data_IF_668651904996
#
_entry.id   IF_668651904996
#
_cell.length_a   1.000
_cell.length_b   1.000
_cell.length_c   1.000
_cell.angle_alpha   90.00
_cell.angle_beta   90.00
_cell.angle_gamma   90.00
#
_symmetry.space_group_name_H-M   'P 1'
#
loop_
_entity.id
_entity.type
_entity.pdbx_description
1 polymer ?
#
# COMPACT_ATOMS: atom_id res chain seq x y z
N UNK A 1 -5.79 55.89 21.74
CA UNK A 1 -4.60 54.80 22.05
C UNK A 1 -5.70 53.65 22.21
N UNK A 2 -5.93 52.44 21.06
CA UNK A 2 -6.78 51.38 20.99
C UNK A 2 -7.44 50.68 20.27
N UNK A 3 -6.36 49.70 19.32
CA UNK A 3 -6.98 49.01 17.73
C UNK A 3 -8.00 48.20 17.76
N UNK A 4 -8.88 47.97 17.48
CA UNK A 4 -9.86 47.03 17.48
C UNK A 4 -8.92 45.96 16.51
N UNK A 5 -8.61 45.27 17.03
CA UNK A 5 -8.07 43.18 16.25
C UNK A 5 -9.22 43.25 15.64
N UNK A 6 -9.07 42.76 13.88
CA UNK A 6 -10.31 42.36 13.22
C UNK A 6 -9.50 40.90 12.57
N UNK A 7 -9.74 39.94 13.57
CA UNK A 7 -9.51 38.46 13.48
C UNK A 7 -10.02 38.24 11.63
N UNK A 8 -8.89 38.22 11.08
CA UNK A 8 -8.90 37.58 9.85
C UNK A 8 -8.78 35.89 10.17
N UNK A 9 -9.83 35.48 10.35
CA UNK A 9 -9.63 33.66 9.80
C UNK A 9 -9.75 33.68 8.89
N UNK A 10 -8.50 33.36 8.30
CA UNK A 10 -8.72 32.96 7.33
C UNK A 10 -9.00 31.15 7.12
N UNK A 11 -10.05 30.87 6.10
CA UNK A 11 -10.07 29.05 6.65
C UNK A 11 -8.81 29.11 5.21
N UNK A 12 -7.99 28.38 5.77
CA UNK A 12 -7.49 27.38 4.91
C UNK A 12 -8.31 26.00 4.37
N UNK A 13 -9.09 26.46 3.47
CA UNK A 13 -9.25 25.72 2.55
C UNK A 13 -7.79 25.31 1.70
N UNK A 14 -7.50 24.54 2.61
CA UNK A 14 -6.35 23.44 1.70
C UNK A 14 -7.47 22.65 0.75
N UNK A 15 -7.39 22.74 -0.59
CA UNK A 15 -7.78 22.16 -1.83
C UNK A 15 -6.93 20.69 -1.45
N UNK A 16 -7.53 19.80 -0.85
CA UNK A 16 -7.37 18.30 -0.91
C UNK A 16 -7.89 18.08 -2.09
N UNK A 17 -6.79 18.14 -2.76
CA UNK A 17 -6.79 17.87 -4.31
C UNK A 17 -7.00 16.10 -4.17
N UNK A 18 -8.25 16.01 -4.84
CA UNK A 18 -9.01 14.94 -4.91
C UNK A 18 -8.29 13.65 -5.34
N UNK A 19 -7.85 12.38 -4.38
CA UNK A 19 -7.09 11.73 -4.17
C UNK A 19 -6.79 11.33 -5.79
N UNK A 20 -5.91 11.29 -6.81
CA UNK A 20 -5.46 10.41 -8.22
C UNK A 20 -5.86 9.05 -7.83
N UNK A 21 -6.57 8.68 -8.75
CA UNK A 21 -6.70 6.88 -9.19
C UNK A 21 -5.03 6.79 -9.44
N UNK A 22 -4.64 5.31 -8.55
CA UNK A 22 -3.77 4.86 -7.97
C UNK A 22 -2.86 5.00 -9.55
N UNK A 23 -3.60 4.27 -10.39
CA UNK A 23 -2.98 3.57 -11.68
C UNK A 23 -2.19 4.66 -12.52
N UNK A 24 -2.69 6.11 -12.65
CA UNK A 24 -1.93 7.12 -13.39
C UNK A 24 -0.63 7.79 -12.77
N UNK A 25 -0.61 6.76 -11.56
CA UNK A 25 0.92 6.73 -10.68
C UNK A 25 2.41 6.37 -11.47
N UNK A 26 1.79 5.58 -12.49
CA UNK A 26 2.44 4.66 -13.24
C UNK A 26 3.03 5.18 -14.24
N UNK A 27 4.42 5.39 -14.93
CA UNK A 27 4.90 5.93 -15.80
C UNK A 27 4.38 5.52 -17.23
N UNK A 28 4.33 4.27 -17.11
CA UNK A 28 3.72 3.29 -17.93
C UNK A 28 2.44 3.51 -18.94
N UNK A 29 1.44 3.97 -17.97
CA UNK A 29 -0.25 4.41 -17.84
C UNK A 29 -0.25 5.30 -18.35
N UNK A 30 0.85 6.20 -18.03
CA UNK A 30 0.50 8.05 -18.43
C UNK A 30 1.20 8.33 -19.81
N UNK A 31 2.27 7.25 -20.25
CA UNK A 31 2.94 6.91 -21.67
C UNK A 31 2.16 5.88 -22.84
N UNK A 32 1.75 5.31 -22.01
CA UNK A 32 -0.05 4.95 -22.99
C UNK A 32 -0.85 5.99 -23.28
N UNK A 33 -1.76 6.76 -22.33
CA UNK A 33 -2.39 7.39 -22.90
C UNK A 33 -1.90 8.85 -23.47
N UNK A 34 -0.37 8.79 -23.39
CA UNK A 34 0.06 10.10 -24.39
C UNK A 34 -0.03 9.36 -25.76
N UNK A 35 0.41 8.94 -26.20
CA UNK A 35 0.66 7.32 -27.32
C UNK A 35 -0.62 7.51 -27.91
N UNK A 36 -1.93 6.99 -27.32
CA UNK A 36 -2.94 7.25 -27.50
C UNK A 36 -3.64 8.38 -28.43
N UNK A 37 -3.29 9.99 -27.53
CA UNK A 37 -3.25 10.95 -27.55
C UNK A 37 -2.68 11.65 -29.36
N UNK A 38 -1.27 11.28 -29.44
CA UNK A 38 -0.24 11.20 -30.15
C UNK A 38 -0.32 10.68 -31.55
N UNK A 39 -0.90 9.20 -31.43
CA UNK A 39 -0.65 8.52 -32.36
C UNK A 39 -1.82 7.99 -32.54
N UNK A 40 -2.69 7.23 -31.82
CA UNK A 40 -4.05 6.72 -32.45
C UNK A 40 -5.12 7.59 -32.68
N UNK A 41 -5.56 8.73 -31.52
CA UNK A 41 -6.49 9.81 -32.04
C UNK A 41 -6.35 10.23 -33.10
N UNK A 42 -5.08 10.78 -33.77
CA UNK A 42 -5.22 11.64 -35.34
C UNK A 42 -6.07 10.29 -36.29
N UNK A 43 -5.62 9.40 -36.65
CA UNK A 43 -5.76 8.28 -37.81
C UNK A 43 -7.41 7.88 -37.45
N UNK A 44 -8.06 8.15 -35.93
CA UNK A 44 -8.94 7.37 -36.04
C UNK A 44 -10.34 7.97 -35.03
N UNK A 45 -9.81 9.66 -34.85
CA UNK A 45 -11.42 10.36 -34.93
C UNK A 45 -10.93 11.97 -35.69
N UNK A 46 -12.13 12.71 -35.83
CA UNK A 46 -11.82 13.69 -36.49
C UNK A 46 -11.63 14.98 -34.68
N UNK A 47 -10.84 15.96 -35.35
CA UNK A 47 -9.76 16.71 -34.90
C UNK A 47 -10.18 17.13 -33.70
N UNK A 48 -11.65 17.89 -33.95
CA UNK A 48 -12.22 18.93 -32.76
C UNK A 48 -12.89 17.83 -31.70
N UNK A 49 -12.83 16.75 -32.16
CA UNK A 49 -13.44 15.39 -30.79
C UNK A 49 -11.78 15.21 -29.98
N UNK A 50 -10.76 15.14 -30.47
CA UNK A 50 -9.70 14.71 -29.55
C UNK A 50 -9.56 14.79 -28.40
N UNK A 51 -9.35 16.45 -28.53
CA UNK A 51 -9.66 17.03 -27.06
C UNK A 51 -10.03 16.63 -25.76
N UNK A 52 -11.79 16.45 -26.59
CA UNK A 52 -12.61 16.44 -25.39
C UNK A 52 -12.51 15.00 -25.15
N UNK A 53 -12.49 14.20 -25.97
CA UNK A 53 -12.27 12.65 -25.73
C UNK A 53 -11.11 12.73 -24.80
N UNK A 54 -9.74 13.10 -25.28
CA UNK A 54 -8.89 12.55 -23.97
C UNK A 54 -8.82 13.29 -22.45
N UNK A 55 -9.24 14.59 -22.99
CA UNK A 55 -9.82 14.91 -21.48
C UNK A 55 -10.38 14.75 -20.34
N UNK A 56 -11.73 13.83 -20.99
CA UNK A 56 -12.70 12.45 -20.89
C UNK A 56 -11.86 11.66 -20.31
N UNK A 57 -11.18 10.90 -21.00
CA UNK A 57 -10.77 9.78 -20.85
C UNK A 57 -9.34 10.12 -19.31
N UNK A 58 -8.78 11.12 -19.24
CA UNK A 58 -8.02 11.39 -18.47
C UNK A 58 -8.56 11.87 -16.87
N UNK A 59 -9.55 12.23 -17.14
CA UNK A 59 -10.34 12.64 -15.70
C UNK A 59 -11.06 11.36 -15.43
N UNK A 60 -11.55 10.06 -16.14
CA UNK A 60 -11.73 8.92 -15.60
C UNK A 60 -10.92 8.04 -14.89
N UNK A 61 -9.57 8.31 -15.59
CA UNK A 61 -8.61 7.53 -14.67
C UNK A 61 -7.85 7.72 -13.81
N UNK A 62 -8.20 9.41 -13.66
CA UNK A 62 -7.50 10.12 -12.24
C UNK A 62 -8.96 9.73 -11.48
N UNK A 63 -10.54 9.50 -11.50
CA UNK A 63 -11.12 9.20 -10.68
C UNK A 63 -11.30 7.99 -10.45
N UNK A 64 -10.50 7.05 -11.03
CA UNK A 64 -10.38 5.32 -10.18
C UNK A 64 -10.38 5.88 -8.77
N UNK A 65 -9.95 6.45 -8.30
CA UNK A 65 -10.14 6.26 -6.76
C UNK A 65 -11.50 6.90 -5.53
N UNK A 66 -12.43 7.04 -6.93
CA UNK A 66 -13.60 7.25 -6.12
C UNK A 66 -14.57 5.74 -6.12
N UNK A 67 -14.24 5.58 -4.98
CA UNK A 67 -14.94 3.50 -4.58
C UNK A 67 -15.62 4.06 -3.47
N UNK A 68 -17.24 4.48 -3.99
CA UNK A 68 -18.03 4.59 -3.38
C UNK A 68 -18.65 2.92 -2.54
N UNK A 69 -18.20 1.69 -3.12
CA UNK A 69 -18.61 1.11 -2.56
C UNK A 69 -17.59 0.25 -1.44
N UNK A 70 -16.60 0.72 -0.73
CA UNK A 70 -15.80 -0.46 -0.02
C UNK A 70 -16.36 0.72 1.39
N UNK A 71 -17.25 -0.12 1.57
CA UNK A 71 -17.76 0.15 3.25
C UNK A 71 -17.30 0.70 4.39
N UNK A 72 -15.93 0.66 4.48
CA UNK A 72 -14.96 2.08 5.15
C UNK A 72 -14.10 2.36 4.18
N UNK A 73 -14.00 3.64 3.44
CA UNK A 73 -13.25 4.80 2.87
C UNK A 73 -12.17 3.73 2.52
N UNK A 74 -11.82 3.61 1.00
CA UNK A 74 -10.64 3.46 0.28
C UNK A 74 -9.74 4.58 1.77
N UNK A 75 -8.51 3.88 1.41
CA UNK A 75 -7.27 4.63 2.48
C UNK A 75 -6.77 5.42 1.53
N UNK A 76 -6.93 5.76 0.04
CA UNK A 76 -6.25 6.11 -0.92
C UNK A 76 -4.56 5.94 -0.84
N UNK A 77 -4.68 4.39 -0.73
CA UNK A 77 -2.86 3.87 -0.81
C UNK A 77 -3.19 2.40 -1.17
N UNK A 78 -2.23 1.94 -1.46
CA UNK A 78 -2.21 0.92 -1.87
C UNK A 78 -0.46 0.47 -2.06
N UNK A 79 -0.52 -1.32 -1.99
CA UNK A 79 0.75 -2.13 -1.91
C UNK A 79 1.76 -1.54 -3.50
N UNK A 80 2.57 -2.37 -3.78
CA UNK A 80 3.31 -2.38 -5.26
C UNK A 80 2.85 -3.48 -5.73
N UNK A 81 2.95 -4.52 -5.53
CA UNK A 81 1.75 -5.42 -6.01
C UNK A 81 0.73 -5.50 -6.72
N UNK A 82 -0.65 -4.98 -5.66
CA UNK A 82 -1.53 -4.30 -5.80
C UNK A 82 -1.68 -3.10 -7.23
N UNK A 83 -0.77 -2.13 -7.06
CA UNK A 83 -0.40 -0.84 -8.24
C UNK A 83 0.02 -2.07 -9.99
N UNK A 84 1.04 -2.93 -9.49
CA UNK A 84 1.06 -3.98 -10.78
C UNK A 84 0.62 -4.53 -11.53
N UNK A 85 -0.21 -5.70 -10.77
CA UNK A 85 -1.40 -6.15 -11.28
C UNK A 85 -2.49 -4.76 -11.92
N UNK A 86 -3.01 -3.81 -11.11
CA UNK A 86 -4.13 -2.96 -11.88
C UNK A 86 -3.29 -2.54 -13.16
N UNK A 87 -1.87 -1.70 -12.84
CA UNK A 87 -1.21 -1.00 -14.10
C UNK A 87 -1.35 -1.92 -15.06
N UNK A 88 -1.01 -3.49 -15.01
CA UNK A 88 -0.89 -4.39 -15.67
C UNK A 88 -2.06 -4.77 -16.51
N UNK A 89 -2.71 -4.96 -16.14
CA UNK A 89 -4.94 -5.16 -16.62
C UNK A 89 -4.84 -4.20 -17.65
N UNK A 90 -4.81 -2.69 -16.94
CA UNK A 90 -5.44 -1.69 -18.05
C UNK A 90 -4.53 -1.47 -19.04
N UNK A 91 -3.66 -1.98 -19.20
CA UNK A 91 -2.59 -1.61 -20.42
C UNK A 91 -2.91 -2.52 -21.56
N UNK A 92 -3.29 -3.65 -20.57
CA UNK A 92 -3.46 -5.02 -21.70
C UNK A 92 -4.78 -4.89 -22.08
N UNK A 93 -5.79 -3.79 -21.46
CA UNK A 93 -7.24 -3.56 -21.93
C UNK A 93 -6.89 -2.39 -22.98
N UNK A 94 -5.79 -1.37 -22.89
CA UNK A 94 -5.55 -0.49 -23.57
C UNK A 94 -5.00 -1.33 -25.07
N UNK A 95 -4.23 -1.92 -25.16
CA UNK A 95 -3.88 -2.52 -25.76
C UNK A 95 -4.49 -3.19 -26.97
N UNK A 96 -5.41 -4.00 -26.09
CA UNK A 96 -6.76 -5.05 -26.93
C UNK A 96 -7.20 -3.54 -27.69
N UNK A 97 -7.97 -2.54 -27.25
CA UNK A 97 -8.52 -1.54 -27.75
C UNK A 97 -7.85 -0.65 -29.28
N UNK A 98 -6.88 -0.24 -28.93
CA UNK A 98 -5.81 0.19 -29.87
C UNK A 98 -5.50 -0.80 -31.30
N UNK A 99 -5.21 -2.15 -30.66
CA UNK A 99 -4.99 -3.19 -31.96
C UNK A 99 -6.74 -3.92 -32.74
N UNK A 100 -8.06 -3.50 -32.35
CA UNK A 100 -8.73 -3.61 -33.12
C UNK A 100 -9.36 -2.38 -34.16
N UNK A 101 -8.57 -1.54 -34.15
CA UNK A 101 -8.81 -0.48 -35.33
C UNK A 101 -9.94 0.15 -35.14
N UNK A 102 -10.63 0.13 -33.83
CA UNK A 102 -12.05 1.15 -34.21
C UNK A 102 -11.72 2.55 -33.49
N UNK A 103 -12.65 3.13 -34.55
CA UNK A 103 -12.42 4.96 -34.48
C UNK A 103 -14.30 5.14 -34.50
N UNK A 104 -14.02 6.61 -34.10
CA UNK A 104 -15.31 7.70 -33.82
C UNK A 104 -15.88 6.80 -32.71
N UNK A 105 -17.44 6.89 -32.61
CA UNK A 105 -18.18 6.55 -31.80
C UNK A 105 -17.51 5.45 -31.45
N UNK A 106 -17.71 4.20 -32.23
CA UNK A 106 -17.46 3.19 -32.11
C UNK A 106 -16.16 2.99 -30.77
N UNK A 107 -15.27 3.50 -31.21
CA UNK A 107 -13.72 4.13 -30.30
C UNK A 107 -14.53 4.91 -29.31
N UNK A 108 -15.22 5.67 -28.75
CA UNK A 108 -15.86 6.32 -27.66
C UNK A 108 -16.29 5.58 -26.69
N UNK A 109 -17.46 4.57 -27.57
CA UNK A 109 -17.90 3.61 -27.11
C UNK A 109 -17.30 2.08 -26.24
N UNK A 110 -16.45 1.96 -26.88
CA UNK A 110 -16.08 0.52 -26.09
C UNK A 110 -14.56 0.60 -24.89
N UNK A 111 -14.16 2.37 -25.51
CA UNK A 111 -13.13 2.76 -24.79
C UNK A 111 -13.69 3.22 -23.18
N UNK A 112 -14.65 3.75 -23.36
CA UNK A 112 -15.72 3.95 -21.88
C UNK A 112 -16.45 3.05 -21.39
N UNK A 113 -16.72 2.00 -22.12
CA UNK A 113 -16.73 0.20 -21.53
C UNK A 113 -15.75 0.06 -20.71
N UNK A 114 -14.82 -0.14 -21.25
CA UNK A 114 -13.44 -0.79 -21.03
C UNK A 114 -12.90 -0.04 -19.67
N UNK A 115 -13.07 1.56 -19.72
CA UNK A 115 -12.36 2.31 -18.65
C UNK A 115 -13.61 1.46 -16.89
N UNK A 116 -14.96 1.37 -17.78
CA UNK A 116 -15.81 1.01 -16.68
C UNK A 116 -15.26 -0.35 -15.58
N UNK A 117 -14.91 -1.39 -16.68
CA UNK A 117 -14.19 -2.42 -16.31
C UNK A 117 -13.05 -2.60 -15.86
N UNK A 118 -11.80 -1.50 -16.08
CA UNK A 118 -10.99 -1.67 -15.46
C UNK A 118 -11.12 -0.88 -14.18
N UNK A 119 -11.80 -0.01 -13.54
CA UNK A 119 -11.91 0.85 -12.72
C UNK A 119 -12.77 -0.22 -11.82
N UNK A 120 -13.61 -1.19 -12.00
CA UNK A 120 -14.59 -2.11 -11.65
C UNK A 120 -13.32 -3.05 -10.92
N UNK A 121 -12.26 -3.40 -11.99
CA UNK A 121 -11.29 -4.55 -11.87
C UNK A 121 -10.43 -3.96 -10.61
N UNK A 122 -10.15 -2.73 -10.77
CA UNK A 122 -9.16 -1.85 -9.43
C UNK A 122 -10.03 -1.83 -7.69
N UNK A 123 -10.90 -1.46 -7.70
CA UNK A 123 -11.83 -1.48 -6.62
C UNK A 123 -11.80 -2.95 -6.10
N UNK A 124 -11.90 -4.05 -6.75
CA UNK A 124 -11.71 -5.73 -6.62
C UNK A 124 -10.36 -5.70 -6.00
N UNK A 125 -9.64 -5.19 -6.55
CA UNK A 125 -8.05 -5.46 -6.20
C UNK A 125 -7.50 -5.18 -4.79
N UNK A 126 -8.29 -3.16 -4.52
CA UNK A 126 -8.18 -2.36 -3.54
C UNK A 126 -8.97 -2.95 -2.12
N UNK A 127 -10.10 -3.88 -2.81
CA UNK A 127 -10.63 -4.28 -1.42
C UNK A 127 -10.05 -5.30 -0.61
N UNK A 128 -9.56 -6.52 -1.86
CA UNK A 128 -8.20 -7.20 -1.60
C UNK A 128 -7.38 -7.01 -0.79
N UNK A 129 -6.55 -6.09 -1.04
CA UNK A 129 -5.40 -5.88 -0.53
C UNK A 129 -5.94 -5.26 1.08
N UNK A 130 -6.77 -3.74 0.92
CA UNK A 130 -7.00 -3.11 2.24
C UNK A 130 -7.53 -4.88 3.44
N UNK A 131 -8.59 -6.01 2.55
CA UNK A 131 -8.84 -6.82 3.74
C UNK A 131 -7.62 -7.80 4.10
N UNK A 132 -6.48 -8.16 3.13
CA UNK A 132 -5.80 -9.44 3.18
C UNK A 132 -4.09 -9.23 3.49
N UNK A 133 -4.03 -7.90 2.71
CA UNK A 133 -2.91 -7.62 2.77
C UNK A 133 -1.99 -6.22 3.69
N UNK A 134 -3.01 -5.03 3.81
CA UNK A 134 -2.99 -3.99 4.56
C UNK A 134 -2.49 -4.13 5.88
N UNK A 135 -1.04 -3.87 6.88
CA UNK A 135 -1.24 -3.73 8.27
C UNK A 135 -1.73 -5.54 8.44
N UNK A 136 -1.28 -7.04 7.81
CA UNK A 136 -1.15 -8.31 8.23
C UNK A 136 -0.93 -8.63 9.49
N UNK A 137 0.17 -7.94 10.11
CA UNK A 137 0.13 -7.73 11.42
C UNK A 137 -0.81 -7.26 12.70
N UNK A 138 -0.98 -9.13 13.08
CA UNK A 138 -1.41 -8.84 14.60
C UNK A 138 -1.25 -8.37 15.66
N UNK A 139 0.14 -8.42 15.93
CA UNK A 139 0.54 -7.69 16.78
C UNK A 139 1.92 -7.16 16.82
N UNK A 140 2.64 -6.66 17.50
CA UNK A 140 4.02 -5.90 17.09
C UNK A 140 3.70 -4.76 16.14
N UNK A 141 5.41 -4.37 15.75
CA UNK A 141 5.29 -2.97 14.89
C UNK A 141 6.16 -3.43 13.95
N UNK A 142 4.88 -3.39 12.34
CA UNK A 142 4.99 -3.76 11.19
C UNK A 142 5.86 -2.27 10.10
N UNK A 143 6.64 -1.91 9.07
CA UNK A 143 6.90 -1.09 8.53
C UNK A 143 6.76 -1.66 7.04
N UNK A 144 5.13 -0.85 6.83
CA UNK A 144 4.61 -1.69 5.49
C UNK A 144 5.46 -0.19 3.90
N UNK A 145 5.74 -0.34 3.26
CA UNK A 145 6.21 -0.14 1.66
C UNK A 145 4.80 0.51 1.04
N UNK A 146 4.03 1.79 1.12
CA UNK A 146 3.17 1.73 0.62
C UNK A 146 2.96 3.09 -0.95
N UNK A 147 2.15 3.37 -1.70
CA UNK A 147 1.83 3.93 -2.47
C UNK A 147 0.98 5.07 -2.20
N UNK A 148 0.99 6.26 -1.63
CA UNK A 148 -0.43 7.42 -1.64
C UNK A 148 -0.47 7.78 -2.67
N UNK A 149 -1.76 7.10 -3.61
CA UNK A 149 -2.36 7.64 -4.84
C UNK A 149 -3.07 9.39 -4.87
N UNK A 150 -3.09 10.36 -3.58
CA UNK A 150 -2.77 11.19 -3.92
C UNK A 150 -1.89 12.33 -4.43
N UNK A 151 -0.55 11.76 -4.13
CA UNK A 151 0.65 12.44 -4.67
C UNK A 151 1.98 11.40 -5.28
N UNK A 152 1.07 9.94 -5.97
CA UNK A 152 2.25 8.97 -6.28
C UNK A 152 3.30 8.69 -5.58
N UNK A 153 3.74 9.26 -4.16
CA UNK A 153 4.71 9.02 -3.41
C UNK A 153 4.87 7.52 -2.76
N UNK A 154 5.80 6.68 -2.50
CA UNK A 154 5.78 5.83 -2.23
C UNK A 154 7.14 6.14 -0.85
N UNK A 155 5.57 5.82 0.54
CA UNK A 155 6.27 5.77 1.92
C UNK A 155 6.20 3.97 2.74
N UNK A 156 6.84 4.49 3.74
CA UNK A 156 7.04 3.62 4.39
C UNK A 156 5.56 3.77 5.59
N UNK A 157 4.72 2.79 5.90
CA UNK A 157 3.39 3.29 6.69
C UNK A 157 3.45 2.54 7.66
N UNK A 158 3.24 2.73 9.35
CA UNK A 158 3.79 2.30 10.49
C UNK A 158 1.89 1.67 10.89
N UNK A 159 2.30 0.26 10.72
CA UNK A 159 1.47 -0.46 11.34
C UNK A 159 1.47 -1.33 12.53
N UNK A 160 0.95 -0.08 13.49
CA UNK A 160 1.02 -0.37 15.14
C UNK A 160 0.05 -0.96 15.60
N UNK A 161 0.43 -2.77 16.18
CA UNK A 161 -0.24 -3.22 17.35
C UNK A 161 -0.22 -3.22 18.95
N UNK A 162 -0.62 -3.89 19.60
CA UNK A 162 -0.23 -4.83 20.67
C UNK A 162 1.09 -4.54 20.95
N UNK A 163 2.29 -4.28 21.36
CA UNK A 163 4.07 -4.85 21.35
C UNK A 163 3.58 -6.19 21.75
N UNK A 164 2.86 -6.75 23.06
CA UNK A 164 2.38 -8.25 23.16
C UNK A 164 2.00 -8.13 21.99
N UNK A 165 3.23 -9.63 21.76
CA UNK A 165 2.54 -10.66 20.81
C UNK A 165 2.27 -12.26 21.23
N UNK A 166 2.59 -12.05 22.59
CA UNK A 166 1.42 -13.35 23.61
C UNK A 166 3.05 -14.47 23.78
N UNK A 167 2.85 -15.39 24.82
CA UNK A 167 3.87 -16.22 25.12
C UNK A 167 3.90 -17.56 24.73
N UNK A 168 4.28 -17.89 24.37
CA UNK A 168 4.96 -19.58 23.98
C UNK A 168 5.37 -20.12 25.03
N UNK A 169 4.47 -21.81 25.38
CA UNK A 169 5.01 -22.47 26.23
C UNK A 169 5.88 -23.68 25.19
N UNK A 170 7.12 -23.96 25.38
CA UNK A 170 7.84 -24.76 24.92
C UNK A 170 8.16 -26.26 25.64
N UNK A 171 7.77 -27.52 25.13
CA UNK A 171 8.19 -28.15 26.29
C UNK A 171 9.53 -29.13 25.66
N UNK A 172 10.71 -29.30 25.66
CA UNK A 172 11.93 -29.80 24.97
C UNK A 172 12.37 -31.09 26.32
N UNK A 173 12.67 -32.41 25.78
CA UNK A 173 13.41 -33.45 26.39
C UNK A 173 14.76 -33.41 26.69
N UNK A 174 15.07 -33.76 27.75
CA UNK A 174 16.58 -33.77 28.06
C UNK A 174 17.56 -34.51 27.23
N UNK A 175 18.31 -33.79 26.62
CA UNK A 175 19.21 -34.32 25.44
C UNK A 175 18.94 -33.59 24.06
N UNK A 176 17.92 -33.06 24.18
CA UNK A 176 17.06 -32.44 22.95
C UNK A 176 17.09 -31.20 22.59
N UNK A 177 17.41 -30.39 21.10
CA UNK A 177 18.02 -28.95 20.78
C UNK A 177 16.79 -28.57 21.05
N UNK A 178 16.52 -27.42 22.37
CA UNK A 178 15.73 -26.09 22.47
C UNK A 178 15.93 -24.78 20.85
N UNK A 179 14.82 -24.90 20.53
CA UNK A 179 14.67 -24.40 19.12
C UNK A 179 13.37 -22.90 19.84
N UNK A 180 14.03 -22.00 19.79
CA UNK A 180 13.02 -20.55 20.40
C UNK A 180 13.18 -20.21 18.80
N UNK A 181 11.77 -19.97 18.20
CA UNK A 181 10.91 -19.42 17.15
C UNK A 181 10.95 -17.99 17.22
N UNK A 182 11.39 -17.17 16.89
CA UNK A 182 10.57 -15.56 16.81
C UNK A 182 10.37 -15.09 15.53
N UNK A 183 10.13 -15.83 14.64
CA UNK A 183 9.78 -15.38 13.15
C UNK A 183 8.12 -15.59 13.33
N UNK A 184 7.60 -14.33 12.62
CA UNK A 184 6.03 -13.88 12.17
C UNK A 184 6.22 -14.20 10.97
N UNK A 185 4.55 -14.75 10.21
CA UNK A 185 4.42 -14.27 8.90
C UNK A 185 4.86 -12.75 8.56
N UNK A 186 4.57 -11.85 9.03
CA UNK A 186 4.69 -10.57 8.30
C UNK A 186 6.34 -9.93 8.27
N UNK A 187 6.99 -10.28 9.19
CA UNK A 187 8.10 -10.25 9.02
C UNK A 187 9.29 -10.31 8.22
N UNK A 188 9.08 -11.15 6.86
CA UNK A 188 9.11 -11.08 5.62
C UNK A 188 8.60 -10.37 5.41
N UNK A 189 7.75 -9.10 5.31
CA UNK A 189 6.98 -8.74 4.68
C UNK A 189 7.66 -7.44 5.25
N UNK A 190 7.99 -6.77 6.07
CA UNK A 190 8.23 -5.51 7.09
C UNK A 190 9.58 -5.24 6.53
N UNK A 191 9.89 -3.78 6.15
CA UNK A 191 10.75 -3.10 5.88
C UNK A 191 11.96 -2.98 7.32
N UNK A 192 12.99 -2.51 6.95
CA UNK A 192 13.87 -1.90 8.31
C UNK A 192 14.11 -2.97 9.27
N UNK A 193 13.78 -4.15 9.14
CA UNK A 193 14.08 -4.96 10.37
C UNK A 193 15.57 -5.05 10.86
N UNK A 194 16.33 -5.55 11.34
CA UNK A 194 17.41 -5.76 12.25
C UNK A 194 17.87 -6.97 12.50
N UNK A 195 18.32 -7.48 13.70
CA UNK A 195 18.21 -8.65 14.19
C UNK A 195 17.40 -9.58 15.25
N UNK A 196 16.95 -10.43 14.95
CA UNK A 196 16.38 -11.32 16.41
C UNK A 196 17.57 -11.03 17.69
N UNK A 197 17.05 -10.69 19.02
CA UNK A 197 17.47 -10.61 20.02
C UNK A 197 16.90 -11.79 20.90
N UNK A 198 17.91 -12.35 21.91
CA UNK A 198 17.03 -13.65 22.34
C UNK A 198 17.83 -13.14 23.70
N UNK A 199 17.10 -13.28 25.31
CA UNK A 199 17.44 -12.87 26.61
C UNK A 199 16.88 -13.89 27.08
N UNK A 200 18.12 -14.13 28.25
CA UNK A 200 17.48 -15.22 29.50
C UNK A 200 16.96 -14.30 30.72
N UNK A 201 15.83 -14.31 31.01
CA UNK A 201 14.97 -13.84 32.19
C UNK A 201 15.02 -14.76 33.07
N UNK A 202 15.65 -14.09 34.74
CA UNK A 202 15.87 -15.14 35.78
C UNK A 202 15.14 -14.63 36.80
N UNK A 203 14.54 -15.16 37.93
CA UNK A 203 14.10 -14.87 39.33
C UNK A 203 14.57 -13.73 39.88
N UNK A 204 15.50 -13.21 39.67
CA UNK A 204 16.83 -12.13 39.99
C UNK A 204 17.20 -11.21 38.78
N UNK A 205 15.66 -10.31 38.28
CA UNK A 205 16.84 -9.24 37.44
C UNK A 205 17.56 -7.98 37.83
N UNK A 206 18.58 -7.67 37.59
CA UNK A 206 19.26 -6.83 37.60
C UNK A 206 18.87 -5.68 36.75
N UNK A 207 18.10 -4.38 36.76
CA UNK A 207 17.79 -3.70 35.61
C UNK A 207 18.50 -3.60 34.09
N UNK A 208 19.31 -4.99 34.11
CA UNK A 208 19.46 -4.67 32.46
C UNK A 208 19.67 -6.59 31.98
N UNK A 209 18.84 -6.77 31.15
CA UNK A 209 19.21 -7.77 30.71
C UNK A 209 20.44 -8.67 29.78
N UNK A 210 20.55 -9.69 29.88
CA UNK A 210 22.07 -10.68 29.53
C UNK A 210 21.52 -10.71 27.96
N UNK A 211 21.89 -11.07 27.10
CA UNK A 211 22.21 -11.24 25.95
C UNK A 211 22.39 -12.88 25.79
N UNK A 212 21.65 -13.88 25.06
CA UNK A 212 22.14 -15.02 25.20
C UNK A 212 23.37 -15.72 23.56
N UNK A 213 24.81 -14.61 24.77
CA UNK A 213 25.54 -15.57 24.08
C UNK A 213 25.70 -17.23 24.41
N UNK A 214 26.59 -17.36 23.37
CA UNK A 214 26.53 -18.77 23.47
C UNK A 214 27.21 -19.23 24.88
N UNK A 215 26.30 -19.90 25.31
CA UNK A 215 26.67 -20.38 26.88
C UNK A 215 26.59 -21.83 27.09
N UNK A 216 28.10 -22.13 26.85
CA UNK A 216 28.06 -23.66 27.56
C UNK A 216 27.46 -23.89 28.99
N UNK A 217 26.41 -24.65 29.21
CA UNK A 217 25.63 -25.40 30.26
C UNK A 217 24.62 -24.67 30.87
N UNK A 218 23.82 -25.03 31.42
CA UNK A 218 22.07 -24.11 31.73
C UNK A 218 22.39 -24.40 33.20
N UNK A 219 21.18 -23.67 33.80
CA UNK A 219 20.43 -24.23 34.54
C UNK A 219 19.49 -24.27 34.35
N UNK A 220 18.31 -24.31 34.65
CA UNK A 220 16.69 -24.97 34.70
C UNK A 220 15.53 -23.31 34.12
N UNK A 221 14.68 -23.44 33.28
CA UNK A 221 13.63 -22.50 32.72
C UNK A 221 14.21 -21.52 32.14
N UNK A 222 14.52 -20.84 30.72
CA UNK A 222 14.53 -19.32 30.33
C UNK A 222 12.87 -18.98 30.06
N UNK A 223 12.24 -18.08 30.16
CA UNK A 223 11.45 -17.48 29.40
C UNK A 223 12.20 -16.34 28.44
N UNK A 224 12.08 -16.76 27.29
CA UNK A 224 12.70 -16.01 26.24
C UNK A 224 11.55 -14.86 25.98
N UNK A 225 12.00 -13.21 25.91
CA UNK A 225 11.29 -12.23 25.68
C UNK A 225 11.37 -11.72 24.58
N UNK A 226 10.75 -11.80 23.01
CA UNK A 226 11.14 -11.02 22.44
C UNK A 226 11.12 -9.32 21.98
N UNK A 227 12.01 -8.67 21.84
CA UNK A 227 12.14 -7.28 21.95
C UNK A 227 12.67 -6.79 20.59
N UNK A 228 11.67 -5.76 20.22
CA UNK A 228 12.03 -5.58 18.30
C UNK A 228 12.80 -3.88 18.94
N UNK A 229 14.17 -3.17 18.79
CA UNK A 229 14.82 -2.11 19.37
C UNK A 229 14.16 -0.36 18.56
N UNK A 230 12.88 -0.76 18.66
CA UNK A 230 12.57 0.45 18.17
C UNK A 230 11.24 1.35 19.13
N UNK A 231 11.42 1.24 20.36
CA UNK A 231 10.67 2.40 21.33
C UNK A 231 12.24 3.51 21.62
N UNK A 232 11.97 4.67 21.38
CA UNK A 232 13.11 5.44 21.99
C UNK A 232 12.98 5.79 23.87
#
# INVERSE_FOLDING_TARGET
MGPQVALLVAALAGCLLPAGGCVICDQRVVAALDALEKEYLPTHMARERQRQVMETIRQTVRNFWDLPYLEDAFMGVIDEATMETSVLGFLRSMTLITNSDIADDTFVKEFSWMLTLEKAAFQRNVARFQREDFCPNKCGMMLQPLIWCSNCKKQLHVCRKSTDCGVRQINVHEKEDLVLDCELNWHKLSQGLTYYSFYRVGPSTPSTPCPLGLVERPPRYPQACCHNPHDP
#
